data_IF_522238962460
#
_entry.id   IF_522238962460
#
_cell.length_a   1.000
_cell.length_b   1.000
_cell.length_c   1.000
_cell.angle_alpha   90.00
_cell.angle_beta   90.00
_cell.angle_gamma   90.00
#
_symmetry.space_group_name_H-M   'P 1'
#
loop_
_entity.id
_entity.type
_entity.pdbx_description
1 polymer ?
#
# COMPACT_ATOMS: atom_id res chain seq x y z
N UNK A 1 2.52 -23.23 19.84
CA UNK A 1 1.05 -22.06 19.84
C UNK A 1 1.78 -20.39 20.32
N UNK A 2 2.30 -20.10 19.19
CA UNK A 2 2.72 -18.98 19.22
C UNK A 2 1.74 -17.80 19.34
N UNK A 3 1.04 -16.98 20.65
CA UNK A 3 0.05 -15.69 21.00
C UNK A 3 0.92 -15.14 21.47
N UNK A 4 1.44 -14.11 20.22
CA UNK A 4 2.45 -13.18 20.46
C UNK A 4 1.38 -11.43 19.93
N UNK A 5 0.85 -10.93 20.82
CA UNK A 5 0.72 -9.40 21.14
C UNK A 5 1.07 -8.81 21.44
N UNK A 6 2.47 -8.91 20.81
CA UNK A 6 4.08 -7.66 20.78
C UNK A 6 4.29 -7.13 19.95
N UNK A 7 4.55 -5.82 20.00
CA UNK A 7 4.64 -4.83 18.40
C UNK A 7 5.80 -5.74 17.72
N UNK A 8 6.46 -6.56 18.01
CA UNK A 8 7.13 -6.87 16.88
C UNK A 8 6.95 -8.13 16.28
N UNK A 9 5.61 -8.99 16.10
CA UNK A 9 4.65 -9.53 15.60
C UNK A 9 3.97 -8.82 14.69
N UNK A 10 3.38 -7.70 15.55
CA UNK A 10 2.27 -6.74 14.36
C UNK A 10 3.25 -6.28 13.29
N UNK A 11 4.55 -5.68 13.48
CA UNK A 11 5.55 -5.46 12.38
C UNK A 11 5.56 -6.49 11.61
N UNK A 12 6.27 -7.37 12.14
CA UNK A 12 6.56 -8.76 11.06
C UNK A 12 5.01 -8.99 10.56
N UNK A 13 3.88 -8.59 10.88
CA UNK A 13 2.88 -8.94 9.36
C UNK A 13 2.07 -8.09 8.98
N UNK A 14 3.17 -6.21 9.26
CA UNK A 14 3.14 -5.65 8.23
C UNK A 14 3.98 -5.20 7.36
N UNK A 15 4.83 -5.46 8.06
CA UNK A 15 6.38 -5.98 7.10
C UNK A 15 5.91 -7.02 5.89
N UNK A 16 5.34 -8.19 6.78
CA UNK A 16 4.96 -9.49 5.38
C UNK A 16 3.98 -8.69 3.82
N UNK A 17 2.71 -7.45 4.84
CA UNK A 17 1.80 -7.23 3.69
C UNK A 17 2.38 -6.68 2.74
N UNK A 18 3.50 -5.54 3.03
CA UNK A 18 4.61 -4.77 2.21
C UNK A 18 5.70 -5.31 1.45
N UNK A 19 6.06 -6.44 2.03
CA UNK A 19 7.14 -7.32 1.12
C UNK A 19 6.81 -8.14 0.10
N UNK A 20 6.06 -7.36 -0.98
CA UNK A 20 5.67 -7.68 -2.56
C UNK A 20 6.18 -6.07 -3.25
N UNK A 21 6.59 -6.86 -4.40
CA UNK A 21 6.99 -5.99 -5.37
C UNK A 21 5.92 -4.64 -5.66
N UNK A 22 4.26 -5.69 -6.57
CA UNK A 22 4.05 -5.06 -6.89
C UNK A 22 3.13 -3.92 -5.87
N UNK A 23 2.38 -4.38 -4.53
CA UNK A 23 2.51 -3.31 -3.66
C UNK A 23 3.15 -2.49 -3.08
N UNK A 24 4.70 -2.52 -2.98
CA UNK A 24 5.33 -1.45 -2.98
C UNK A 24 5.59 -0.30 -4.28
N UNK A 25 5.13 -0.88 -5.43
CA UNK A 25 5.66 -0.25 -6.30
C UNK A 25 4.00 0.76 -6.45
N UNK A 26 2.62 -0.14 -5.74
CA UNK A 26 1.29 1.19 -5.47
C UNK A 26 1.82 2.09 -4.77
N UNK A 27 2.21 1.73 -3.65
CA UNK A 27 2.09 2.71 -2.30
C UNK A 27 2.71 3.44 -2.67
N UNK A 28 4.59 3.56 -3.41
CA UNK A 28 5.47 4.92 -3.98
C UNK A 28 4.10 5.01 -5.29
N UNK A 29 3.66 4.71 -5.68
CA UNK A 29 3.12 5.49 -7.16
C UNK A 29 2.05 6.23 -6.25
N UNK A 30 1.24 6.10 -5.38
CA UNK A 30 0.24 6.60 -4.80
C UNK A 30 0.59 7.96 -3.89
N UNK A 31 1.95 7.39 -3.22
CA UNK A 31 2.67 8.43 -2.75
C UNK A 31 2.62 10.58 -3.73
N UNK A 32 2.77 10.07 -4.50
CA UNK A 32 2.65 11.16 -5.65
C UNK A 32 0.85 11.84 -6.03
N UNK A 33 -0.29 11.46 -5.58
CA UNK A 33 -1.39 11.46 -5.24
C UNK A 33 -2.26 10.26 -5.74
N UNK A 34 -3.63 10.42 -5.94
CA UNK A 34 -4.45 9.62 -5.76
C UNK A 34 -4.75 9.21 -7.58
N UNK A 35 -4.95 7.59 -7.79
CA UNK A 35 -4.78 7.28 -8.93
C UNK A 35 -6.03 6.17 -9.25
N UNK A 36 -6.68 6.25 -10.57
CA UNK A 36 -8.10 5.30 -11.00
C UNK A 36 -7.19 3.73 -11.06
N UNK A 37 -7.48 2.92 -10.82
CA UNK A 37 -7.27 1.81 -11.33
C UNK A 37 -6.46 1.58 -12.92
N UNK A 38 -6.98 1.66 -13.96
CA UNK A 38 -6.16 1.99 -14.94
C UNK A 38 -5.02 2.73 -15.08
N UNK A 39 -4.66 3.90 -14.56
CA UNK A 39 -3.46 4.45 -14.22
C UNK A 39 -2.49 3.99 -13.77
N UNK A 40 -2.85 3.02 -12.28
CA UNK A 40 -2.11 2.57 -11.36
C UNK A 40 -1.78 1.24 -12.54
N UNK A 41 -2.42 0.45 -13.34
CA UNK A 41 -2.03 -0.75 -14.54
C UNK A 41 -1.15 -0.14 -15.14
N UNK A 42 -1.57 0.99 -15.61
CA UNK A 42 -0.07 1.45 -16.83
C UNK A 42 0.90 1.43 -16.50
N UNK A 43 1.37 1.07 -14.85
CA UNK A 43 2.85 0.88 -14.79
C UNK A 43 3.36 -0.04 -14.21
N UNK A 44 2.36 -1.22 -14.58
CA UNK A 44 2.57 -2.49 -13.98
C UNK A 44 2.16 -3.85 -15.41
N UNK A 45 2.96 -4.81 -15.18
CA UNK A 45 2.90 -5.66 -16.23
C UNK A 45 2.30 -7.18 -15.88
N UNK A 46 1.11 -6.37 -15.26
CA UNK A 46 -0.25 -7.71 -14.14
C UNK A 46 -1.24 -7.57 -14.67
N UNK A 47 -2.12 -8.86 -14.93
CA UNK A 47 -3.43 -8.86 -14.94
C UNK A 47 -4.62 -8.15 -14.00
N UNK A 48 -5.58 -7.49 -14.40
CA UNK A 48 -6.43 -6.96 -13.79
C UNK A 48 -6.87 -7.68 -12.78
N UNK A 49 -7.07 -8.71 -12.87
CA UNK A 49 -7.17 -9.80 -11.24
C UNK A 49 -6.69 -9.57 -10.14
N UNK A 50 -4.79 -9.86 -10.66
CA UNK A 50 -4.11 -9.84 -10.05
C UNK A 50 -4.16 -8.69 -9.47
N UNK A 51 -3.93 -7.19 -10.63
CA UNK A 51 -3.92 -6.06 -9.56
C UNK A 51 -5.13 -5.69 -8.57
N UNK A 52 -6.36 -6.38 -8.92
CA UNK A 52 -7.59 -6.09 -7.56
C UNK A 52 -7.07 -6.64 -6.48
N UNK A 53 -6.83 -8.04 -6.25
CA UNK A 53 -6.42 -8.83 -5.29
C UNK A 53 -5.32 -7.53 -4.47
N UNK A 54 -4.52 -7.51 -4.91
CA UNK A 54 -3.27 -5.98 -4.21
C UNK A 54 -3.87 -5.13 -3.00
N UNK A 55 -4.67 -4.09 -4.55
CA UNK A 55 -5.47 -2.87 -3.98
C UNK A 55 -6.35 -3.49 -2.96
N UNK A 56 -7.32 -4.46 -3.03
CA UNK A 56 -7.96 -5.26 -1.81
C UNK A 56 -7.11 -5.62 -0.44
N UNK A 57 -6.14 -5.93 -0.77
CA UNK A 57 -5.20 -6.55 0.25
C UNK A 57 -4.69 -5.10 1.03
N UNK A 58 -4.06 -4.17 0.30
CA UNK A 58 -4.07 -2.69 0.59
C UNK A 58 -4.62 -2.07 1.75
N UNK A 59 -6.62 -1.82 0.84
CA UNK A 59 -7.13 -1.12 1.51
C UNK A 59 -7.55 -2.14 2.70
N UNK A 60 -7.44 -3.27 2.83
CA UNK A 60 -8.28 -3.86 4.20
C UNK A 60 -7.59 -4.41 5.27
N UNK A 61 -5.90 -3.94 4.85
CA UNK A 61 -4.43 -3.37 6.21
C UNK A 61 -4.86 -2.12 6.34
N UNK A 62 -5.67 -0.84 5.70
CA UNK A 62 -5.92 0.21 5.86
C UNK A 62 -4.50 1.11 5.32
N UNK A 63 -3.84 0.79 4.65
CA UNK A 63 -3.01 1.18 3.87
C UNK A 63 -3.63 2.35 2.50
N UNK A 64 -4.81 1.88 1.88
CA UNK A 64 -5.69 2.65 1.17
C UNK A 64 -6.66 3.30 1.23
N UNK A 65 -7.29 4.27 0.69
CA UNK A 65 -8.85 4.80 0.80
C UNK A 65 -9.15 4.73 -0.58
N UNK A 66 -10.34 4.20 -0.77
CA UNK A 66 -11.09 3.85 -2.16
C UNK A 66 -11.96 4.83 -2.60
N UNK A 67 -11.97 5.89 -3.28
CA UNK A 67 -13.23 7.09 -3.70
C UNK A 67 -13.84 6.22 -5.05
N UNK A 68 -15.13 6.43 -5.42
CA UNK A 68 -15.81 6.17 -6.71
C UNK A 68 -15.74 7.45 -7.49
N UNK A 69 -15.41 7.22 -8.52
CA UNK A 69 -15.13 7.86 -9.52
C UNK A 69 -15.68 8.26 -11.18
N UNK A 70 -16.65 8.96 -11.14
CA UNK A 70 -17.75 8.07 -12.32
C UNK A 70 -17.89 6.77 -12.46
N UNK A 71 -17.07 5.97 -13.77
CA UNK A 71 -17.27 4.77 -13.61
C UNK A 71 -15.83 3.82 -13.28
N UNK A 72 -15.16 4.23 -12.49
CA UNK A 72 -13.88 3.86 -11.97
C UNK A 72 -13.36 3.95 -10.32
N UNK A 73 -13.01 3.58 -10.04
CA UNK A 73 -12.88 3.47 -8.43
C UNK A 73 -10.80 3.96 -8.71
N UNK A 74 -11.22 5.23 -8.00
CA UNK A 74 -9.71 5.81 -7.53
C UNK A 74 -9.39 5.83 -6.18
N UNK A 75 -8.10 4.81 -6.24
CA UNK A 75 -7.16 4.67 -5.05
C UNK A 75 -6.17 5.85 -4.40
N UNK A 76 -6.15 6.54 -3.04
CA UNK A 76 -5.20 7.02 -2.59
C UNK A 76 -4.66 6.73 -1.04
N UNK A 77 -3.59 7.34 -0.91
CA UNK A 77 -2.78 6.47 0.77
C UNK A 77 -3.86 6.54 1.68
N UNK A 78 -3.94 6.32 2.72
CA UNK A 78 -4.39 6.73 4.30
C UNK A 78 -3.43 7.75 4.90
N UNK A 79 -4.24 8.51 5.39
CA UNK A 79 -3.89 9.43 6.34
C UNK A 79 -2.30 8.97 7.13
N UNK A 80 -1.50 9.69 7.33
CA UNK A 80 -0.48 9.08 8.52
C UNK A 80 0.94 7.92 7.47
N UNK A 81 0.19 7.13 6.25
CA UNK A 81 1.06 5.78 6.26
C UNK A 81 2.15 6.51 5.19
N UNK A 82 2.69 7.60 4.91
CA UNK A 82 3.32 7.90 4.00
C UNK A 82 3.94 9.19 4.70
N UNK A 83 5.60 9.48 4.98
CA UNK A 83 6.16 10.96 4.94
C UNK A 83 6.64 11.51 3.71
N UNK A 84 6.17 12.23 3.31
CA UNK A 84 6.83 12.56 1.76
C UNK A 84 8.06 13.61 2.47
N UNK A 85 8.41 13.77 3.58
CA UNK A 85 9.61 14.56 3.44
C UNK A 85 10.89 13.53 3.98
N UNK A 86 10.73 12.12 4.50
CA UNK A 86 11.35 11.43 4.02
C UNK A 86 11.41 10.07 3.13
N UNK A 87 10.63 10.49 2.24
CA UNK A 87 10.45 9.31 1.41
C UNK A 87 10.38 7.74 1.98
N UNK A 88 9.05 7.82 2.81
CA UNK A 88 9.21 6.63 3.84
C UNK A 88 7.67 6.26 4.23
N UNK A 89 7.31 4.85 4.04
CA UNK A 89 6.41 4.44 4.27
C UNK A 89 6.38 4.15 6.06
N UNK A 90 5.40 4.44 6.76
CA UNK A 90 5.20 4.30 8.45
C UNK A 90 3.96 3.37 8.33
N UNK A 91 4.67 2.03 9.17
CA UNK A 91 4.03 0.68 9.50
C UNK A 91 3.32 1.19 10.89
N UNK A 92 3.27 2.30 11.88
CA UNK A 92 3.01 2.26 13.14
C UNK A 92 4.18 1.30 14.02
N UNK A 93 5.01 0.56 14.05
CA UNK A 93 5.47 -0.13 14.71
C UNK A 93 7.33 0.38 14.02
N UNK A 94 7.17 0.76 12.60
CA UNK A 94 8.54 1.08 12.12
C UNK A 94 8.32 1.60 10.61
N UNK A 95 9.69 2.34 10.27
CA UNK A 95 9.59 3.30 8.91
C UNK A 95 10.25 2.36 7.76
N UNK A 96 9.89 2.10 6.72
CA UNK A 96 10.53 2.05 5.48
C UNK A 96 10.87 2.85 4.58
N UNK A 97 12.27 3.08 3.94
CA UNK A 97 12.53 4.45 3.88
C UNK A 97 13.03 3.78 1.85
N UNK A 98 13.05 4.12 1.04
CA UNK A 98 13.13 4.11 0.33
C UNK A 98 14.70 4.84 -0.15
N UNK A 99 15.65 3.81 -0.43
CA UNK A 99 16.76 4.67 -0.38
C UNK A 99 16.74 4.54 -2.11
N UNK A 100 17.60 6.28 -2.45
CA UNK A 100 17.75 6.49 -3.86
C UNK A 100 18.83 5.87 -4.30
#
# INVERSE_FOLDING_TARGET
>A
MMNVSTPEAACADMLKLVADPTRLYILRLLSAGPKVVKEINAGLAIGQNLLSHHLKTLKESGFLLSERRGKSIAYRLAPGIYDKRRDALELGCCKLTFAR
#
